data_IF_387274405933
#
_entry.id   IF_387274405933
#
_cell.length_a   1.000
_cell.length_b   1.000
_cell.length_c   1.000
_cell.angle_alpha   90.00
_cell.angle_beta   90.00
_cell.angle_gamma   90.00
#
_symmetry.space_group_name_H-M   'P 1'
#
loop_
_entity.id
_entity.type
_entity.pdbx_description
1 polymer ?
#
# COMPACT_ATOMS: atom_id res chain seq x y z
N UNK A 1 29.71 -0.66 15.89
CA UNK A 1 29.68 -1.04 15.50
C UNK A 1 29.23 -0.70 14.66
N UNK A 2 28.68 -0.75 14.16
CA UNK A 2 28.19 -0.26 13.93
C UNK A 2 27.55 -1.14 12.99
N UNK A 3 26.44 -0.65 13.00
CA UNK A 3 26.14 -0.95 11.91
C UNK A 3 26.47 -1.07 11.01
N UNK A 4 27.20 0.00 10.45
CA UNK A 4 27.33 0.44 8.92
C UNK A 4 27.80 -1.22 8.93
N UNK A 5 28.95 -1.38 9.59
CA UNK A 5 29.24 -2.28 8.58
C UNK A 5 28.68 -3.63 8.60
N UNK A 6 27.93 -3.55 9.51
CA UNK A 6 26.69 -4.57 9.47
C UNK A 6 25.55 -4.89 8.49
N UNK A 7 25.45 -3.85 7.58
CA UNK A 7 24.78 -3.78 6.58
C UNK A 7 25.17 -4.91 5.14
N UNK A 8 25.13 -4.70 4.52
CA UNK A 8 25.65 -5.17 3.41
C UNK A 8 25.62 -6.74 3.70
N UNK A 9 26.71 -7.39 3.79
CA UNK A 9 27.32 -8.77 3.93
C UNK A 9 26.80 -9.46 4.97
N UNK A 10 26.27 -8.76 5.88
CA UNK A 10 25.81 -8.84 7.31
C UNK A 10 24.52 -9.68 7.04
N UNK A 11 23.72 -9.26 6.21
CA UNK A 11 22.10 -10.02 6.00
C UNK A 11 21.99 -11.27 5.72
N UNK A 12 22.95 -11.84 5.08
CA UNK A 12 22.80 -12.93 4.75
C UNK A 12 23.75 -14.05 5.59
N UNK A 13 24.86 -13.66 6.70
CA UNK A 13 24.77 -14.56 7.51
C UNK A 13 24.01 -14.66 8.20
N UNK A 14 22.65 -13.84 8.53
CA UNK A 14 21.72 -13.68 9.61
C UNK A 14 20.28 -14.87 9.01
N UNK A 15 20.77 -14.96 7.63
CA UNK A 15 19.53 -15.96 7.18
C UNK A 15 19.53 -17.40 7.59
N UNK A 16 18.43 -17.71 8.51
CA UNK A 16 18.03 -19.15 8.79
C UNK A 16 17.06 -19.77 8.08
N UNK A 17 17.66 -20.40 7.30
CA UNK A 17 16.50 -21.42 6.08
C UNK A 17 16.11 -20.04 5.15
N UNK A 18 14.55 -19.85 5.68
CA UNK A 18 13.88 -18.43 4.76
C UNK A 18 13.57 -17.51 5.63
N UNK A 19 13.95 -17.51 7.21
CA UNK A 19 13.69 -16.54 8.01
C UNK A 19 14.73 -15.49 8.24
N UNK A 20 14.35 -14.57 8.12
CA UNK A 20 15.77 -12.96 8.43
C UNK A 20 14.96 -12.57 9.64
N UNK A 21 15.71 -12.71 10.53
CA UNK A 21 15.24 -11.76 11.63
C UNK A 21 16.03 -10.78 11.99
N UNK A 22 15.83 -9.16 11.90
CA UNK A 22 16.09 -7.80 11.79
C UNK A 22 15.39 -7.22 13.12
N UNK A 23 14.77 -7.76 13.72
CA UNK A 23 13.99 -7.21 15.24
C UNK A 23 15.19 -6.36 15.90
N UNK A 24 14.73 -5.77 16.71
CA UNK A 24 15.34 -4.83 17.82
C UNK A 24 16.77 -4.85 16.89
N UNK A 25 16.84 -3.98 16.44
CA UNK A 25 17.79 -3.81 15.48
C UNK A 25 18.37 -2.32 15.70
N UNK A 26 17.90 -1.11 15.98
CA UNK A 26 17.91 0.03 16.12
C UNK A 26 17.45 0.86 14.91
N UNK A 27 16.78 0.25 13.92
CA UNK A 27 16.90 0.30 12.18
C UNK A 27 15.58 1.64 12.19
N UNK A 28 16.00 2.74 11.11
CA UNK A 28 15.49 4.00 11.15
C UNK A 28 15.07 3.57 9.46
N UNK A 29 14.93 2.55 8.66
CA UNK A 29 14.80 2.78 7.96
C UNK A 29 15.29 0.93 7.40
N UNK A 30 14.49 0.58 6.02
CA UNK A 30 14.81 -1.16 5.44
C UNK A 30 15.71 -0.99 5.03
N UNK A 31 16.78 -2.17 4.71
CA UNK A 31 17.51 -2.23 4.21
C UNK A 31 17.26 -2.78 2.26
N UNK A 32 16.23 -2.14 1.95
CA UNK A 32 15.18 -3.20 0.46
C UNK A 32 16.52 -3.52 0.00
N UNK A 33 17.66 -2.96 -0.92
CA UNK A 33 18.64 -3.51 -1.38
C UNK A 33 19.06 -4.63 -1.40
N UNK A 34 19.51 -4.78 0.10
CA UNK A 34 19.97 -6.14 0.49
C UNK A 34 18.47 -7.30 0.57
N UNK A 35 17.67 -6.81 0.77
CA UNK A 35 17.02 -7.58 1.15
C UNK A 35 16.47 -8.04 -0.48
N UNK A 36 16.51 -7.39 -1.32
CA UNK A 36 15.99 -7.39 -2.67
C UNK A 36 16.53 -8.82 -2.83
N UNK A 37 18.22 -8.60 -3.02
CA UNK A 37 19.03 -9.61 -2.72
C UNK A 37 19.13 -10.85 -2.32
N UNK A 38 18.41 -10.75 -1.64
CA UNK A 38 18.00 -12.25 -0.34
C UNK A 38 16.75 -12.85 -1.02
N UNK A 39 16.19 -13.23 -2.11
CA UNK A 39 14.55 -14.09 -2.33
C UNK A 39 14.61 -15.25 -1.73
N UNK A 40 15.43 -15.50 -0.75
CA UNK A 40 14.80 -16.85 -0.07
C UNK A 40 14.58 -16.47 1.13
N UNK A 41 14.53 -15.01 1.61
CA UNK A 41 14.15 -14.45 2.93
C UNK A 41 12.74 -13.80 2.69
N UNK A 42 11.84 -15.30 2.59
CA UNK A 42 10.18 -15.48 2.70
C UNK A 42 9.84 -14.64 4.21
N UNK A 43 10.47 -15.05 5.28
CA UNK A 43 9.81 -14.75 6.54
C UNK A 43 11.13 -13.78 7.30
N UNK A 44 10.18 -12.16 7.18
CA UNK A 44 10.72 -11.13 7.80
C UNK A 44 10.15 -10.54 8.83
N UNK A 45 11.30 -10.41 9.63
CA UNK A 45 11.10 -9.77 10.87
C UNK A 45 11.21 -8.35 10.99
N UNK A 46 11.08 -7.85 11.56
CA UNK A 46 11.49 -6.03 11.40
C UNK A 46 10.52 -5.36 12.27
N UNK A 47 10.50 -6.04 13.48
CA UNK A 47 10.04 -5.75 14.53
C UNK A 47 10.49 -4.92 15.36
N UNK A 48 10.16 -4.03 16.28
CA UNK A 48 10.74 -3.60 17.37
C UNK A 48 11.55 -3.01 16.78
N UNK A 49 11.81 -1.94 15.63
CA UNK A 49 12.62 -1.22 15.32
C UNK A 49 11.94 0.49 15.47
N UNK A 50 12.81 0.99 14.68
CA UNK A 50 12.15 2.36 14.54
C UNK A 50 11.89 3.45 13.22
N UNK A 51 11.29 2.29 12.41
CA UNK A 51 10.18 2.93 11.35
C UNK A 51 9.99 3.40 11.64
N UNK A 52 9.53 4.74 10.65
CA UNK A 52 8.49 5.58 10.24
C UNK A 52 7.70 5.82 8.91
N UNK A 53 8.50 5.27 7.76
CA UNK A 53 7.92 4.75 6.59
C UNK A 53 8.41 3.83 5.93
N UNK A 54 7.95 3.02 5.20
CA UNK A 54 8.43 2.04 4.62
C UNK A 54 8.77 2.78 2.61
N UNK A 55 9.92 2.80 2.22
CA UNK A 55 10.56 3.37 0.64
C UNK A 55 9.44 2.54 -0.09
N UNK A 56 9.12 3.20 -1.31
CA UNK A 56 8.67 2.40 -1.96
C UNK A 56 8.96 1.50 -2.82
N UNK A 57 9.83 1.15 -2.95
CA UNK A 57 11.27 -0.20 -3.47
C UNK A 57 10.73 -1.35 -2.24
N UNK A 58 10.30 -1.07 -1.63
CA UNK A 58 9.57 -2.00 -0.74
C UNK A 58 8.69 -3.21 -1.14
N UNK A 59 8.25 -2.42 -1.73
CA UNK A 59 6.75 -3.28 -2.36
C UNK A 59 7.33 -4.12 -3.62
N UNK A 60 8.73 -3.83 -4.20
CA UNK A 60 9.56 -5.01 -4.65
C UNK A 60 9.73 -6.04 -4.30
N UNK A 61 9.53 -6.25 -3.21
CA UNK A 61 9.92 -7.33 -2.28
C UNK A 61 9.16 -8.25 -2.47
N UNK A 62 8.41 -8.99 -3.24
CA UNK A 62 7.69 -9.79 -4.00
C UNK A 62 7.37 -11.09 -3.57
N UNK A 63 8.32 -11.66 -2.86
CA UNK A 63 8.98 -12.82 -2.58
C UNK A 63 8.70 -12.88 -1.14
N UNK A 64 8.19 -11.90 -0.43
CA UNK A 64 7.79 -12.01 1.13
C UNK A 64 6.38 -12.74 1.33
N UNK A 65 6.68 -13.79 2.51
CA UNK A 65 5.07 -14.57 2.54
C UNK A 65 4.79 -13.97 3.88
N UNK A 66 5.72 -13.57 5.23
CA UNK A 66 5.74 -13.38 6.17
C UNK A 66 5.91 -12.00 6.66
N UNK A 67 5.70 -11.33 7.19
CA UNK A 67 6.20 -9.66 7.83
C UNK A 67 5.57 -9.51 8.64
N UNK A 68 6.56 -9.13 9.38
CA UNK A 68 6.54 -8.80 10.99
C UNK A 68 7.15 -7.03 11.33
N UNK A 69 6.16 -6.27 11.24
CA UNK A 69 6.32 -4.86 11.31
C UNK A 69 5.95 -4.12 12.64
N UNK A 70 5.05 -5.30 13.90
CA UNK A 70 5.18 -4.90 14.55
C UNK A 70 5.56 -3.82 15.79
N UNK A 71 5.12 -2.66 16.20
CA UNK A 71 6.28 -2.29 17.08
C UNK A 71 7.08 -1.32 16.69
N UNK A 72 6.66 -0.73 15.74
CA UNK A 72 7.63 0.56 15.26
C UNK A 72 6.62 1.68 14.90
N UNK A 73 6.98 2.92 14.67
CA UNK A 73 6.36 4.02 14.32
C UNK A 73 5.62 4.50 12.93
N UNK A 74 5.45 3.12 12.22
CA UNK A 74 5.13 3.55 10.66
C UNK A 74 3.58 4.35 10.77
N UNK A 75 3.36 5.25 10.31
CA UNK A 75 2.57 6.31 9.99
C UNK A 75 1.48 5.98 8.96
N UNK A 76 1.96 5.21 7.71
CA UNK A 76 1.29 4.77 6.82
C UNK A 76 2.28 3.87 5.56
N UNK A 77 1.73 3.23 4.86
CA UNK A 77 1.81 1.98 4.19
C UNK A 77 2.24 2.99 2.78
N UNK A 78 3.06 2.32 2.01
CA UNK A 78 3.55 2.72 0.87
C UNK A 78 2.02 2.37 -0.12
N UNK A 79 1.74 3.55 -1.44
CA UNK A 79 0.96 3.62 -1.77
C UNK A 79 0.66 1.83 -2.77
N UNK A 80 1.60 1.37 -2.72
CA UNK A 80 1.46 -0.12 -3.87
C UNK A 80 2.14 -0.93 -2.86
N UNK A 81 1.34 -1.18 -1.68
CA UNK A 81 1.64 -1.94 -0.66
C UNK A 81 1.32 -3.11 -1.48
N UNK A 82 -0.09 -3.14 -1.78
CA UNK A 82 -0.50 -4.33 -2.43
C UNK A 82 0.19 -5.11 -3.34
N UNK A 83 1.61 -5.01 -4.10
CA UNK A 83 1.97 -5.68 -5.05
C UNK A 83 2.75 -6.74 -3.76
N UNK A 84 2.46 -6.69 -2.74
CA UNK A 84 3.32 -8.12 -1.92
C UNK A 84 2.41 -8.92 -2.03
N UNK A 85 1.90 -9.78 -3.39
CA UNK A 85 0.90 -10.57 -3.46
C UNK A 85 0.90 -11.60 -2.76
N UNK A 86 2.55 -12.39 -2.44
CA UNK A 86 2.00 -13.72 -1.83
C UNK A 86 2.79 -13.28 -0.46
N UNK A 87 1.91 -12.42 -0.13
CA UNK A 87 1.78 -12.13 1.68
C UNK A 87 0.72 -12.37 2.16
N UNK A 88 0.84 -13.82 3.09
CA UNK A 88 -0.55 -14.28 3.88
C UNK A 88 -0.05 -13.78 5.27
N UNK A 89 0.55 -13.30 5.90
CA UNK A 89 0.68 -13.27 7.26
C UNK A 89 1.06 -11.53 7.51
N UNK A 90 0.95 -10.88 8.06
CA UNK A 90 1.21 -9.64 7.87
C UNK A 90 1.15 -8.88 9.27
N UNK A 91 1.94 -8.21 10.42
CA UNK A 91 1.99 -8.10 11.68
C UNK A 91 2.19 -6.36 11.63
N UNK A 92 0.86 -5.95 11.91
CA UNK A 92 1.35 -4.26 12.23
C UNK A 92 0.79 -3.60 13.33
N UNK A 93 0.66 -4.69 14.26
CA UNK A 93 0.66 -4.61 15.29
C UNK A 93 1.78 -3.41 16.46
N UNK A 94 0.98 -1.93 16.99
CA UNK A 94 1.41 -0.74 18.02
C UNK A 94 2.46 -0.37 16.55
N UNK A 95 1.72 0.24 15.63
CA UNK A 95 2.50 1.31 14.98
C UNK A 95 1.90 2.74 15.32
N UNK A 96 1.32 3.56 14.06
CA UNK A 96 0.71 4.49 13.82
C UNK A 96 -0.55 4.66 12.89
N UNK A 97 -0.52 3.88 12.56
CA UNK A 97 -1.58 3.78 10.88
C UNK A 97 -2.90 4.38 10.91
N UNK A 98 -3.46 5.18 10.65
CA UNK A 98 -4.76 5.25 10.40
C UNK A 98 -5.82 5.14 9.44
N UNK A 99 -4.89 4.26 8.46
CA UNK A 99 -5.57 4.19 7.12
C UNK A 99 -4.67 3.43 6.05
N UNK A 100 -5.44 2.71 5.81
CA UNK A 100 -4.31 1.74 4.75
C UNK A 100 -4.48 2.13 3.51
N UNK A 101 -3.35 1.90 2.46
CA UNK A 101 -3.60 1.85 0.74
C UNK A 101 -4.47 1.10 0.07
N UNK A 102 -5.30 1.88 -0.87
CA UNK A 102 -6.17 0.77 -1.39
C UNK A 102 -5.65 -0.45 -1.77
N UNK A 103 -4.12 -0.13 -2.74
CA UNK A 103 -3.87 -1.34 -2.84
C UNK A 103 -3.86 -2.50 -2.10
N UNK A 104 -4.15 -2.26 -0.62
CA UNK A 104 -4.14 -3.17 0.28
C UNK A 104 -5.01 -4.31 -0.58
N UNK A 105 -6.10 -3.98 -1.27
CA UNK A 105 -7.31 -4.80 -1.37
C UNK A 105 -6.58 -5.93 -2.25
N UNK A 106 -5.30 -5.82 -3.02
CA UNK A 106 -4.63 -6.92 -3.69
C UNK A 106 -4.00 -7.90 -3.52
N UNK A 107 -3.64 -7.30 -1.81
CA UNK A 107 -2.98 -8.64 -1.40
C UNK A 107 -3.99 -9.90 -0.79
N UNK A 108 -4.29 -10.23 -2.45
CA UNK A 108 -4.77 -11.91 -2.42
C UNK A 108 -4.68 -12.97 -1.48
N UNK A 109 -3.73 -13.46 -0.96
CA UNK A 109 -3.47 -13.94 -0.53
C UNK A 109 -3.46 -14.10 1.23
N UNK A 110 -3.72 -12.87 1.53
CA UNK A 110 -3.18 -12.67 3.35
C UNK A 110 -4.76 -13.20 4.09
N UNK A 111 -3.94 -14.18 4.82
CA UNK A 111 -5.11 -14.73 5.83
C UNK A 111 -4.98 -14.41 7.08
N UNK A 112 -3.54 -13.90 7.73
CA UNK A 112 -3.49 -13.59 8.94
C UNK A 112 -3.29 -11.79 9.33
N UNK A 113 -3.78 -11.01 9.81
CA UNK A 113 -3.68 -9.66 9.78
C UNK A 113 -3.74 -9.18 11.41
N UNK A 114 -2.84 -8.41 12.07
CA UNK A 114 -2.73 -7.93 13.04
C UNK A 114 -3.25 -6.09 12.96
N UNK A 115 -3.98 -5.68 13.37
CA UNK A 115 -4.04 -4.09 13.23
C UNK A 115 -4.13 -3.37 14.33
N UNK A 116 -3.62 -4.20 15.58
CA UNK A 116 -4.57 -3.91 17.63
C UNK A 116 -3.16 -2.63 17.86
N UNK A 117 -3.66 -1.55 18.27
CA UNK A 117 -3.09 -0.48 18.89
C UNK A 117 -2.22 0.44 17.88
N UNK A 118 -3.42 0.28 16.75
CA UNK A 118 -3.36 1.91 15.90
C UNK A 118 -3.96 2.65 16.24
N UNK A 119 -3.99 4.13 15.99
CA UNK A 119 -4.78 4.79 15.92
C UNK A 119 -5.81 4.84 14.24
N UNK A 120 -6.26 3.63 14.61
CA UNK A 120 -7.17 3.55 12.99
C UNK A 120 -8.61 4.89 12.90
N UNK A 121 -9.06 5.14 11.94
CA UNK A 121 -10.12 5.98 11.45
C UNK A 121 -11.22 4.54 12.32
N UNK A 122 -12.33 5.36 12.90
CA UNK A 122 -13.69 4.42 12.88
C UNK A 122 -14.05 3.40 12.06
N UNK A 123 -14.10 3.57 10.93
CA UNK A 123 -14.73 2.74 9.70
C UNK A 123 -13.78 1.50 10.10
N UNK A 124 -12.76 1.94 9.52
CA UNK A 124 -11.69 0.85 9.27
C UNK A 124 -11.42 -0.26 11.18
N UNK A 125 -11.23 0.98 11.89
CA UNK A 125 -10.94 0.37 13.45
C UNK A 125 -12.19 -1.08 13.80
N UNK A 126 -13.62 -0.44 13.55
CA UNK A 126 -14.82 -1.15 13.29
C UNK A 126 -14.47 -2.81 12.54
N UNK A 127 -14.23 -2.39 11.20
CA UNK A 127 -13.40 -3.20 10.46
C UNK A 127 -12.65 -4.53 10.82
N UNK A 128 -11.73 -3.80 11.12
CA UNK A 128 -10.43 -4.92 11.42
C UNK A 128 -10.87 -5.82 12.78
N UNK A 129 -11.25 -4.74 14.20
CA UNK A 129 -11.69 -5.60 15.07
C UNK A 129 -10.83 -5.45 15.86
N UNK A 130 -10.76 -6.55 16.99
CA UNK A 130 -9.73 -6.57 18.45
C UNK A 130 -8.56 -7.28 18.49
N UNK A 131 -8.48 -7.89 17.47
CA UNK A 131 -7.25 -8.97 16.72
C UNK A 131 -6.84 -9.54 18.66
N UNK A 132 -7.44 -10.35 19.04
CA UNK A 132 -7.19 -10.66 20.72
C UNK A 132 -6.23 -12.04 20.51
N UNK A 133 -6.74 -12.73 19.54
CA UNK A 133 -6.33 -14.11 19.29
C UNK A 133 -6.15 -14.49 17.79
N UNK A 134 -5.62 -15.57 17.49
CA UNK A 134 -5.66 -16.12 16.26
C UNK A 134 -6.87 -15.97 15.66
N UNK A 135 -7.87 -16.59 16.22
CA UNK A 135 -8.99 -16.68 15.14
C UNK A 135 -9.29 -15.26 14.66
N UNK A 136 -9.47 -13.95 15.69
CA UNK A 136 -9.56 -12.54 15.14
C UNK A 136 -8.85 -12.18 14.25
N UNK A 137 -7.41 -12.79 14.24
CA UNK A 137 -6.45 -12.31 13.18
C UNK A 137 -6.35 -12.90 11.82
N UNK A 138 -7.28 -13.30 11.82
CA UNK A 138 -7.63 -14.72 10.32
C UNK A 138 -8.86 -13.83 9.94
N UNK A 139 -9.92 -13.09 11.22
CA UNK A 139 -11.00 -12.69 10.39
C UNK A 139 -10.89 -11.09 10.22
N UNK A 140 -9.76 -10.58 10.93
CA UNK A 140 -9.34 -9.28 10.43
C UNK A 140 -8.86 -9.06 8.85
N UNK A 141 -7.92 -10.07 8.42
CA UNK A 141 -7.25 -10.08 6.75
C UNK A 141 -8.64 -10.62 6.05
N UNK A 142 -9.56 -11.48 6.70
CA UNK A 142 -10.75 -11.06 5.94
C UNK A 142 -11.90 -10.03 5.49
N UNK A 143 -12.01 -9.56 6.61
CA UNK A 143 -13.14 -8.39 6.92
C UNK A 143 -12.17 -7.01 6.08
N UNK A 144 -11.05 -7.15 6.46
CA UNK A 144 -10.25 -5.80 5.93
C UNK A 144 -10.15 -5.76 4.46
N UNK A 145 -9.57 -7.13 4.18
CA UNK A 145 -9.46 -7.12 2.53
C UNK A 145 -10.66 -6.88 1.50
N UNK A 146 -11.84 -7.37 2.51
CA UNK A 146 -13.34 -7.25 2.21
C UNK A 146 -14.04 -5.90 1.75
N UNK A 147 -13.42 -5.09 3.06
CA UNK A 147 -13.59 -3.48 3.44
C UNK A 147 -12.96 -2.80 2.08
N UNK A 148 -11.68 -3.22 1.90
CA UNK A 148 -10.42 -2.57 0.92
C UNK A 148 -10.96 -2.77 -0.06
N UNK A 149 -11.70 -4.00 -0.78
CA UNK A 149 -11.98 -3.68 -2.19
C UNK A 149 -13.35 -2.76 -2.20
N UNK A 150 -14.15 -2.55 -1.21
CA UNK A 150 -15.50 -1.96 -1.41
C UNK A 150 -14.82 -0.50 -2.23
N UNK A 151 -13.79 -0.25 -0.71
CA UNK A 151 -13.22 1.24 -1.03
C UNK A 151 -12.68 1.10 -2.56
N UNK A 152 -11.98 0.18 -3.26
CA UNK A 152 -11.26 0.34 -4.11
C UNK A 152 -12.56 0.62 -5.34
N UNK A 153 -13.87 -0.19 -5.56
CA UNK A 153 -14.65 -0.24 -6.32
C UNK A 153 -14.87 1.28 -6.06
N UNK A 154 -15.68 1.93 -4.77
CA UNK A 154 -15.91 2.90 -4.92
C UNK A 154 -15.47 4.31 -5.40
N UNK A 155 -13.95 4.12 -5.52
CA UNK A 155 -13.16 4.75 -6.12
C UNK A 155 -12.64 4.47 -7.32
N UNK A 156 -13.05 3.43 -8.24
CA UNK A 156 -12.84 3.25 -9.37
C UNK A 156 -14.78 3.66 -9.92
N UNK A 157 -15.27 3.93 -9.47
CA UNK A 157 -16.88 3.92 -9.33
C UNK A 157 -16.45 5.61 -10.05
N UNK A 158 -16.29 6.33 -9.14
CA UNK A 158 -16.11 8.00 -8.82
C UNK A 158 -15.11 8.33 -10.06
N UNK A 159 -14.00 7.98 -10.07
CA UNK A 159 -13.14 8.23 -10.92
C UNK A 159 -13.77 7.98 -12.48
N UNK A 160 -14.58 6.99 -12.44
CA UNK A 160 -15.44 6.74 -14.20
C UNK A 160 -16.09 8.19 -14.16
N UNK A 161 -16.80 8.23 -12.89
CA UNK A 161 -18.02 9.20 -12.93
C UNK A 161 -17.32 10.50 -13.44
N UNK A 162 -16.59 10.80 -13.16
CA UNK A 162 -15.62 12.21 -13.05
C UNK A 162 -15.03 12.12 -14.66
N UNK A 163 -14.37 11.48 -14.89
CA UNK A 163 -13.85 11.08 -16.42
C UNK A 163 -14.94 11.43 -17.51
N UNK A 164 -16.12 10.98 -16.94
CA UNK A 164 -17.26 11.01 -18.05
C UNK A 164 -17.51 12.15 -18.13
N UNK A 165 -17.56 12.91 -17.09
CA UNK A 165 -18.40 14.29 -16.95
C UNK A 165 -17.28 15.57 -17.60
N UNK A 166 -15.89 15.10 -17.38
CA UNK A 166 -14.87 16.18 -17.78
C UNK A 166 -14.96 15.81 -19.87
N UNK A 167 -15.25 14.26 -20.33
CA UNK A 167 -15.70 14.32 -21.58
C UNK A 167 -16.75 14.97 -22.37
N UNK A 168 -17.83 14.86 -21.33
CA UNK A 168 -18.84 15.17 -21.73
C UNK A 168 -18.58 16.95 -21.71
N UNK A 169 -18.08 17.81 -20.76
CA UNK A 169 -17.57 19.15 -20.86
C UNK A 169 -16.48 19.15 -22.12
N UNK A 170 -15.72 18.51 -22.40
CA UNK A 170 -14.82 18.62 -23.49
C UNK A 170 -15.49 18.77 -25.01
N UNK A 171 -16.67 17.87 -24.87
CA UNK A 171 -16.90 17.60 -26.41
C UNK A 171 -18.12 18.53 -26.20
N UNK A 172 -18.93 19.64 -24.79
CA UNK A 172 -19.53 20.44 -25.59
C UNK A 172 -18.78 21.61 -25.47
N UNK A 173 -17.70 22.07 -25.30
CA UNK A 173 -16.29 23.07 -25.43
C UNK A 173 -16.32 23.16 -26.81
N UNK A 174 -16.02 22.01 -27.22
CA UNK A 174 -15.46 21.74 -28.42
C UNK A 174 -16.40 22.01 -29.75
N UNK A 175 -18.14 21.39 -29.80
CA UNK A 175 -18.89 22.05 -30.41
C UNK A 175 -19.84 23.52 -30.52
N UNK A 176 -19.55 24.10 -29.42
CA UNK A 176 -19.60 25.52 -29.32
C UNK A 176 -18.52 26.62 -29.98
N UNK A 177 -17.22 25.64 -29.71
CA UNK A 177 -16.50 26.30 -30.57
C UNK A 177 -16.39 26.43 -32.07
N UNK A 178 -16.64 25.11 -32.41
CA UNK A 178 -16.60 25.04 -33.99
C UNK A 178 -18.44 25.71 -34.39
N UNK A 179 -19.06 25.75 -33.46
CA UNK A 179 -20.52 26.73 -33.70
C UNK A 179 -19.77 28.10 -33.88
N UNK A 180 -18.83 28.10 -32.78
CA UNK A 180 -18.71 30.32 -33.13
C UNK A 180 -17.57 30.26 -34.28
N UNK A 181 -16.95 29.06 -34.56
CA UNK A 181 -16.38 29.61 -36.07
C UNK A 181 -17.05 29.56 -37.06
N UNK A 182 -17.66 28.41 -37.42
CA UNK A 182 -18.86 28.95 -38.76
C UNK A 182 -19.88 29.74 -38.88
N UNK A 183 -19.69 30.64 -37.28
CA UNK A 183 -20.38 31.75 -37.95
C UNK A 183 -19.83 33.14 -38.11
N UNK A 184 -18.25 32.97 -37.16
CA UNK A 184 -17.43 34.16 -37.82
C UNK A 184 -16.93 33.50 -38.99
N UNK A 185 -17.15 32.67 -39.76
CA UNK A 185 -17.17 32.32 -41.25
C UNK A 185 -17.77 33.21 -41.75
N UNK A 186 -19.25 32.78 -41.51
CA UNK A 186 -20.40 33.22 -42.30
C UNK A 186 -20.72 34.62 -42.15
N UNK A 187 -19.55 35.25 -41.07
CA UNK A 187 -20.43 37.04 -41.33
C UNK A 187 -18.84 37.33 -42.16
N UNK A 188 -17.94 36.71 -42.59
CA UNK A 188 -16.74 37.18 -43.67
C UNK A 188 -17.46 37.39 -45.13
N UNK A 189 -17.38 38.97 -45.24
CA UNK A 189 -17.54 39.43 -47.02
C UNK A 189 -17.19 38.07 -47.79
N UNK A 190 -17.88 38.26 -48.56
CA UNK A 190 -17.98 37.28 -50.14
C UNK A 190 -16.92 37.78 -50.83
N UNK A 191 -16.40 36.94 -51.35
CA UNK A 191 -15.09 37.90 -52.70
C UNK A 191 -16.48 37.83 -54.01
N UNK A 192 -15.84 38.81 -54.60
CA UNK A 192 -16.59 39.27 -55.36
C UNK A 192 -16.49 39.05 -56.52
#
# INVERSE_FOLDING_TARGET
>A
MTKAGSKGGNLRDKLDGNELDLSLSDLNEVPVKELAALPKATILDLSCNKLTTLPSDFCGLTHLVKLDLSKNKLQQLPADFGRLVNLQHLDLLNNKLVTLPVSFAQLKNLKWLDLKDNPLDPVLAKVAGDCLDEKQCKQCANKVLQHMKAVQADQERELRKREKAEEKERRRKEYDALKAAKREQEKKPKKX
#
